data_IF_838014119106
#
_entry.id   IF_838014119106
#
_cell.length_a   1.000
_cell.length_b   1.000
_cell.length_c   1.000
_cell.angle_alpha   90.00
_cell.angle_beta   90.00
_cell.angle_gamma   90.00
#
_symmetry.space_group_name_H-M   'P 1'
#
loop_
_entity.id
_entity.type
_entity.pdbx_description
1 polymer ?
#
# COMPACT_ATOMS: atom_id res chain seq x y z
N UNK A 1 80.59 5.38 9.99
CA UNK A 1 80.02 6.29 10.78
C UNK A 1 78.60 6.52 9.04
N UNK A 2 77.51 5.69 9.48
CA UNK A 2 76.39 6.31 8.55
C UNK A 2 76.07 5.37 6.74
N UNK A 3 75.50 4.12 7.31
CA UNK A 3 74.63 3.58 6.61
C UNK A 3 73.90 4.30 5.51
N UNK A 4 74.15 4.35 4.22
CA UNK A 4 73.18 4.65 2.81
C UNK A 4 72.87 3.69 1.84
N UNK A 5 71.61 2.66 2.15
CA UNK A 5 70.95 1.67 1.55
C UNK A 5 70.15 2.58 0.80
N UNK A 6 70.66 2.67 -0.78
CA UNK A 6 69.97 3.53 -1.93
C UNK A 6 68.47 2.23 -2.05
N UNK A 7 67.29 2.73 -1.70
CA UNK A 7 66.00 2.18 -1.93
C UNK A 7 65.37 2.85 -3.15
N UNK A 8 65.26 2.12 -4.84
CA UNK A 8 64.67 2.53 -5.75
C UNK A 8 63.44 2.08 -5.24
N UNK A 9 62.43 3.31 -5.35
CA UNK A 9 60.71 3.26 -5.32
C UNK A 9 60.26 3.70 -6.76
N UNK A 10 59.82 2.28 -7.50
CA UNK A 10 59.02 2.74 -8.44
C UNK A 10 57.79 3.19 -8.57
N UNK A 11 57.32 4.37 -9.07
CA UNK A 11 56.45 4.61 -8.91
C UNK A 11 55.44 4.44 -10.18
N UNK A 12 54.68 3.27 -9.84
CA UNK A 12 53.87 2.92 -10.87
C UNK A 12 52.73 4.16 -10.69
N UNK A 13 52.51 4.72 -11.40
CA UNK A 13 51.18 5.76 -11.61
C UNK A 13 50.45 5.06 -12.36
N UNK A 14 49.10 4.55 -11.53
CA UNK A 14 47.72 3.68 -12.10
C UNK A 14 47.17 4.98 -12.42
N UNK A 15 46.73 5.53 -14.02
CA UNK A 15 45.70 6.19 -14.09
C UNK A 15 44.17 5.67 -14.12
N UNK A 16 43.49 5.73 -13.13
CA UNK A 16 42.23 5.49 -13.34
C UNK A 16 41.35 6.49 -14.09
N UNK A 17 40.81 5.81 -15.29
CA UNK A 17 40.39 6.20 -15.80
C UNK A 17 38.60 6.14 -15.58
N UNK A 18 38.58 7.45 -14.49
CA UNK A 18 37.15 7.29 -14.06
C UNK A 18 36.19 7.81 -15.19
N UNK A 19 35.71 6.43 -15.50
CA UNK A 19 34.58 6.45 -16.84
C UNK A 19 33.38 7.61 -16.09
N UNK A 20 32.94 8.74 -16.65
CA UNK A 20 31.80 9.39 -16.05
C UNK A 20 30.29 8.53 -16.01
N UNK A 21 30.04 8.23 -14.56
CA UNK A 21 28.91 7.75 -14.09
C UNK A 21 27.79 9.18 -15.10
N UNK A 22 26.83 8.61 -15.91
CA UNK A 22 25.85 9.38 -16.39
C UNK A 22 25.09 9.44 -15.02
N UNK A 23 24.78 10.69 -14.19
CA UNK A 23 23.59 10.71 -12.94
C UNK A 23 22.58 10.28 -13.51
N UNK A 24 21.82 9.46 -13.74
CA UNK A 24 20.06 9.06 -14.22
C UNK A 24 19.78 10.38 -13.77
N UNK A 25 18.75 10.69 -14.20
CA UNK A 25 17.62 12.51 -14.42
C UNK A 25 16.79 11.43 -13.02
N UNK A 26 16.98 12.01 -12.16
CA UNK A 26 16.17 11.72 -11.04
C UNK A 26 14.63 12.68 -11.14
N UNK A 27 13.93 12.09 -11.47
CA UNK A 27 12.43 13.05 -11.23
C UNK A 27 11.73 13.20 -9.66
N UNK A 28 11.68 13.82 -9.13
CA UNK A 28 10.82 14.16 -7.73
C UNK A 28 9.77 13.98 -8.12
N UNK A 29 8.77 13.75 -7.46
CA UNK A 29 7.08 14.17 -7.44
C UNK A 29 6.86 14.51 -5.67
N UNK A 30 6.17 15.56 -5.69
CA UNK A 30 5.62 15.97 -4.12
C UNK A 30 3.90 15.43 -4.35
N UNK A 31 3.91 14.74 -2.74
CA UNK A 31 2.57 14.08 -2.52
C UNK A 31 2.42 15.10 -1.65
N UNK A 32 1.49 16.56 -1.67
CA UNK A 32 0.94 17.23 -0.35
C UNK A 32 -0.42 16.81 0.01
N UNK A 33 0.02 17.00 1.29
CA UNK A 33 -1.61 17.25 1.72
C UNK A 33 -2.48 18.94 1.78
N UNK A 34 -3.23 19.06 2.55
CA UNK A 34 -4.55 20.17 2.22
C UNK A 34 -2.99 21.07 3.05
N UNK A 35 -2.81 22.93 2.59
CA UNK A 35 -2.93 23.63 3.17
C UNK A 35 -3.44 24.40 4.21
N UNK A 36 -2.05 25.07 5.23
CA UNK A 36 -2.99 25.93 6.16
C UNK A 36 -2.46 27.00 5.78
N UNK A 37 -3.63 28.20 5.63
CA UNK A 37 -3.44 29.26 5.35
C UNK A 37 -4.14 30.61 6.41
N UNK A 38 -3.15 31.07 7.16
CA UNK A 38 -3.49 31.95 8.13
C UNK A 38 -3.95 32.76 7.75
N UNK A 39 -4.07 33.56 6.16
CA UNK A 39 -5.20 34.75 6.14
C UNK A 39 -6.31 33.81 4.60
N UNK A 40 -6.19 32.73 4.80
CA UNK A 40 -7.45 32.06 4.13
C UNK A 40 -9.05 31.53 5.18
N UNK A 41 -10.15 32.30 4.75
CA UNK A 41 -11.20 31.82 5.59
C UNK A 41 -11.67 30.23 6.00
N UNK A 42 -11.07 29.94 4.57
CA UNK A 42 -11.21 27.66 4.82
C UNK A 42 -9.93 27.54 5.57
N UNK A 43 -8.88 27.81 5.00
CA UNK A 43 -7.85 26.75 5.55
C UNK A 43 -6.96 27.78 6.60
N UNK A 44 -7.24 28.48 7.67
CA UNK A 44 -6.85 29.07 8.87
C UNK A 44 -7.17 28.14 9.89
N UNK A 45 -7.94 27.08 9.79
CA UNK A 45 -7.99 26.05 11.31
C UNK A 45 -7.49 25.24 10.72
N UNK A 46 -6.72 24.38 9.51
CA UNK A 46 -6.10 23.19 9.21
C UNK A 46 -5.33 23.08 9.93
N UNK A 47 -5.22 22.24 11.45
CA UNK A 47 -3.88 21.90 12.36
C UNK A 47 -4.00 20.00 12.06
N UNK A 48 -4.69 19.20 11.09
CA UNK A 48 -4.86 18.16 11.25
C UNK A 48 -4.28 17.69 9.74
N UNK A 49 -3.90 16.50 10.02
CA UNK A 49 -3.50 16.02 8.27
C UNK A 49 -3.97 14.41 8.69
N UNK A 50 -4.84 13.75 8.08
CA UNK A 50 -5.16 12.03 8.40
C UNK A 50 -5.15 11.80 6.52
N UNK A 51 -5.38 10.31 6.24
CA UNK A 51 -5.50 10.08 4.57
C UNK A 51 -6.31 11.10 3.91
N UNK A 52 -7.37 11.68 4.54
CA UNK A 52 -8.22 12.46 3.81
C UNK A 52 -7.36 13.79 2.95
N UNK A 53 -7.10 14.11 4.28
CA UNK A 53 -6.18 15.67 3.93
C UNK A 53 -5.07 15.46 3.66
N UNK A 54 -4.47 14.73 3.35
CA UNK A 54 -2.95 13.97 3.23
C UNK A 54 -2.67 12.67 2.83
N UNK A 55 -3.34 12.91 1.30
CA UNK A 55 -2.96 11.60 0.13
C UNK A 55 -1.51 10.80 0.59
N UNK A 56 -0.57 11.48 1.01
CA UNK A 56 0.75 10.29 1.09
C UNK A 56 0.94 9.92 2.29
N UNK A 57 -0.66 9.67 3.31
CA UNK A 57 -0.58 8.78 4.06
C UNK A 57 -1.68 7.42 3.29
N UNK A 58 -1.23 6.44 3.98
CA UNK A 58 -1.34 5.22 4.16
C UNK A 58 -3.00 4.83 3.98
N UNK A 59 -3.62 4.40 2.61
CA UNK A 59 -4.90 4.44 2.82
C UNK A 59 -5.29 2.96 2.00
N UNK A 60 -6.06 2.02 2.84
CA UNK A 60 -6.72 1.03 1.94
C UNK A 60 -8.14 1.19 1.55
N UNK A 61 -8.52 1.27 -0.17
CA UNK A 61 -9.51 1.26 -0.34
C UNK A 61 -10.78 0.66 -0.68
N UNK A 62 -9.85 -0.79 -0.28
CA UNK A 62 -11.41 -1.47 -0.41
C UNK A 62 -12.12 -1.57 1.20
N UNK A 63 -11.22 -1.75 2.24
CA UNK A 63 -11.75 -1.87 3.48
C UNK A 63 -11.76 -0.37 4.06
N UNK A 64 -11.62 0.96 3.21
CA UNK A 64 -11.60 2.21 3.63
C UNK A 64 -11.01 2.53 4.73
N UNK A 65 -9.85 2.04 4.78
CA UNK A 65 -8.94 2.17 5.94
C UNK A 65 -7.95 2.67 6.19
N UNK A 66 -7.21 3.82 6.97
CA UNK A 66 -6.04 4.36 7.06
C UNK A 66 -6.04 4.30 9.17
N UNK A 67 -4.43 4.73 9.40
CA UNK A 67 -3.86 4.45 10.51
C UNK A 67 -3.40 5.57 11.02
N UNK A 68 -2.95 6.49 9.91
CA UNK A 68 -1.95 7.70 10.19
C UNK A 68 -2.27 9.17 10.63
N UNK A 69 -1.91 10.10 11.77
CA UNK A 69 -2.43 11.37 11.51
C UNK A 69 -0.74 12.63 12.11
N UNK A 70 -1.08 13.53 11.36
CA UNK A 70 -0.46 14.68 11.38
C UNK A 70 -1.32 15.58 12.19
N UNK A 71 -0.53 16.34 13.33
CA UNK A 71 -1.43 17.29 14.28
C UNK A 71 -1.05 18.20 14.73
N UNK A 72 -1.04 19.49 14.97
CA UNK A 72 -1.01 20.72 15.85
C UNK A 72 -1.70 20.48 16.91
N UNK A 73 -0.97 20.22 18.08
CA UNK A 73 -2.02 20.32 19.00
C UNK A 73 -1.30 21.30 20.31
N UNK A 74 -2.20 21.64 21.31
CA UNK A 74 -2.08 22.54 22.49
C UNK A 74 -1.23 24.28 21.84
N UNK A 75 -2.02 24.08 20.81
CA UNK A 75 -1.25 25.78 20.21
C UNK A 75 -2.43 25.52 18.90
N UNK A 76 -3.54 27.05 19.32
CA UNK A 76 -4.64 27.23 18.77
C UNK A 76 -4.25 27.47 17.17
N UNK A 77 -5.03 28.13 16.36
CA UNK A 77 -4.59 27.75 14.67
C UNK A 77 -4.18 29.33 14.39
N UNK A 78 -5.41 30.31 15.37
CA UNK A 78 -4.93 32.07 15.29
C UNK A 78 -3.67 32.39 15.78
N UNK A 79 -2.83 31.71 16.34
CA UNK A 79 -1.37 31.87 17.39
C UNK A 79 -0.76 31.44 16.37
N UNK A 80 -0.45 30.96 14.73
CA UNK A 80 -0.14 30.46 13.99
C UNK A 80 0.01 31.92 12.62
N UNK A 81 0.21 32.62 12.63
CA UNK A 81 0.51 33.94 11.47
C UNK A 81 1.40 34.60 10.80
N UNK A 82 1.17 35.58 10.10
CA UNK A 82 2.86 35.80 9.55
C UNK A 82 3.96 36.55 10.43
N UNK A 83 3.59 36.95 11.70
CA UNK A 83 4.64 37.24 12.55
C UNK A 83 4.83 36.08 13.55
N UNK A 84 3.91 35.12 13.85
CA UNK A 84 4.91 34.00 14.72
C UNK A 84 4.37 32.34 13.62
N UNK A 85 5.71 32.18 13.46
CA UNK A 85 5.79 31.35 12.10
C UNK A 85 7.08 30.22 12.80
N UNK A 86 6.21 29.76 14.59
CA UNK A 86 6.83 28.89 15.02
C UNK A 86 5.53 27.18 15.54
N UNK A 87 5.95 26.37 15.28
CA UNK A 87 5.15 25.06 16.42
C UNK A 87 5.84 24.60 17.69
N UNK A 88 5.33 25.03 18.47
CA UNK A 88 7.04 24.84 20.13
C UNK A 88 6.87 23.31 19.83
N UNK A 89 7.38 23.18 21.36
CA UNK A 89 8.11 22.08 22.01
C UNK A 89 6.73 21.31 21.62
N UNK A 90 6.54 20.02 21.94
CA UNK A 90 5.45 19.20 21.97
C UNK A 90 4.25 19.66 21.29
N UNK A 91 4.28 20.42 20.06
CA UNK A 91 3.16 20.66 19.42
C UNK A 91 2.99 20.05 18.52
N UNK A 92 3.27 19.45 17.42
CA UNK A 92 3.13 18.58 16.54
C UNK A 92 3.75 17.05 16.92
N UNK A 93 2.60 16.68 16.94
CA UNK A 93 2.21 15.17 17.02
C UNK A 93 1.58 14.17 15.73
N UNK A 94 2.65 13.02 15.52
CA UNK A 94 2.48 12.15 14.40
C UNK A 94 1.70 10.94 15.48
N UNK A 95 0.62 10.47 14.80
CA UNK A 95 0.11 8.89 15.74
C UNK A 95 -0.09 8.11 14.58
N UNK A 96 -0.16 6.66 14.84
CA UNK A 96 -0.07 5.52 13.97
C UNK A 96 -0.87 4.53 14.84
N UNK A 97 -2.13 4.32 14.57
CA UNK A 97 -2.60 3.10 15.32
C UNK A 97 -2.94 1.78 14.05
N UNK A 98 -2.72 0.93 15.26
CA UNK A 98 -2.95 -1.07 14.13
C UNK A 98 -4.23 -0.96 13.97
N UNK A 99 -4.77 -1.32 12.28
CA UNK A 99 -5.89 -1.63 11.94
C UNK A 99 -5.37 -3.55 11.57
N UNK A 100 -7.10 -3.90 11.26
CA UNK A 100 -6.75 -5.24 10.81
C UNK A 100 -6.95 -5.54 9.59
N UNK A 101 -6.62 -6.75 9.39
CA UNK A 101 -6.60 -7.47 7.67
C UNK A 101 -6.55 -8.89 7.90
N UNK A 102 -7.37 -9.51 7.12
CA UNK A 102 -8.00 -10.62 6.92
C UNK A 102 -6.88 -11.33 5.83
N UNK A 103 -6.00 -12.34 6.40
CA UNK A 103 -5.64 -13.28 5.18
C UNK A 103 -6.40 -13.30 3.70
N UNK A 104 -5.66 -13.25 2.93
CA UNK A 104 -6.73 -13.98 1.69
C UNK A 104 -6.98 -15.57 1.90
N UNK A 105 -5.98 -16.08 2.44
CA UNK A 105 -6.62 -17.96 2.66
C UNK A 105 -8.18 -17.64 3.25
N UNK A 106 -7.83 -16.91 4.57
CA UNK A 106 -9.40 -16.80 5.44
C UNK A 106 -10.39 -16.61 4.15
N UNK A 107 -10.21 -14.57 3.94
CA UNK A 107 -11.08 -14.49 3.59
C UNK A 107 -11.90 -15.23 2.22
N UNK A 108 -11.07 -16.06 1.17
CA UNK A 108 -11.28 -16.64 -0.06
C UNK A 108 -11.97 -17.88 0.46
N UNK A 109 -11.56 -18.79 1.46
CA UNK A 109 -11.14 -20.56 1.45
C UNK A 109 -11.77 -20.78 3.37
N UNK A 110 -12.37 -19.80 4.01
CA UNK A 110 -12.48 -19.90 5.67
C UNK A 110 -10.97 -20.65 5.88
N UNK A 111 -10.17 -20.64 5.96
CA UNK A 111 -8.76 -21.22 6.26
C UNK A 111 -8.25 -20.62 6.79
N UNK A 112 -8.06 -20.49 8.62
CA UNK A 112 -7.06 -19.93 9.21
C UNK A 112 -5.41 -20.34 8.80
N UNK A 113 -4.89 -19.37 9.90
CA UNK A 113 -3.34 -19.25 9.64
C UNK A 113 -3.11 -19.97 10.72
N UNK A 114 -2.39 -20.96 11.38
CA UNK A 114 -1.11 -21.42 12.39
C UNK A 114 -1.03 -20.12 13.08
N UNK A 115 -0.91 -19.76 13.94
CA UNK A 115 -0.44 -19.19 15.16
C UNK A 115 -0.66 -17.71 14.60
N UNK A 116 -1.94 -17.72 13.65
CA UNK A 116 -2.16 -15.95 13.60
C UNK A 116 -3.29 -15.72 14.75
N UNK A 117 -3.71 -14.16 14.11
CA UNK A 117 -4.46 -13.54 15.01
C UNK A 117 -6.04 -13.80 14.66
N UNK A 118 -6.81 -13.62 16.02
CA UNK A 118 -8.00 -13.56 15.90
C UNK A 118 -8.60 -11.89 16.07
N UNK A 119 -9.65 -11.17 15.31
CA UNK A 119 -9.94 -9.60 15.77
C UNK A 119 -11.10 -9.71 16.16
N UNK A 120 -11.17 -8.74 17.28
CA UNK A 120 -12.47 -8.63 17.68
C UNK A 120 -13.05 -7.01 17.30
N UNK A 121 -14.01 -6.99 16.45
CA UNK A 121 -14.43 -5.84 16.15
C UNK A 121 -14.64 -4.63 16.57
N UNK A 122 -15.58 -5.46 17.81
CA UNK A 122 -16.41 -4.48 18.86
C UNK A 122 -14.92 -3.46 19.39
N UNK A 123 -14.29 -4.20 20.31
CA UNK A 123 -13.66 -3.93 20.94
C UNK A 123 -11.95 -3.43 20.36
N UNK A 124 -11.60 -3.61 19.02
CA UNK A 124 -10.44 -3.52 18.52
C UNK A 124 -9.40 -3.93 18.41
N UNK A 125 -9.40 -5.15 19.31
CA UNK A 125 -8.61 -6.29 20.06
C UNK A 125 -8.33 -7.11 19.14
N UNK A 126 -6.99 -7.29 19.03
CA UNK A 126 -6.19 -8.64 18.45
C UNK A 126 -5.71 -9.88 19.50
N UNK A 127 -6.14 -10.65 19.70
CA UNK A 127 -5.89 -11.86 20.38
C UNK A 127 -4.87 -12.82 19.39
N UNK A 128 -3.69 -13.08 19.76
CA UNK A 128 -3.10 -14.71 19.44
C UNK A 128 -4.06 -15.95 19.47
N UNK A 129 -3.91 -16.76 18.56
CA UNK A 129 -4.44 -17.94 19.21
C UNK A 129 -3.83 -18.80 17.94
N UNK A 130 -4.40 -20.66 18.39
CA UNK A 130 -3.76 -21.78 17.94
C UNK A 130 -3.79 -21.39 16.31
N UNK A 131 -4.64 -20.77 15.58
CA UNK A 131 -4.96 -20.27 14.29
C UNK A 131 -6.36 -19.22 14.35
N UNK A 132 -5.92 -18.53 13.55
CA UNK A 132 -6.31 -16.79 13.30
C UNK A 132 -6.38 -16.75 11.83
N UNK A 133 -7.70 -15.84 11.32
CA UNK A 133 -7.98 -15.43 10.31
C UNK A 133 -7.12 -13.71 10.01
N UNK A 134 -6.26 -13.12 11.05
CA UNK A 134 -6.08 -12.14 11.27
C UNK A 134 -4.52 -11.90 10.71
N UNK A 135 -4.11 -10.85 10.41
CA UNK A 135 -3.07 -9.83 10.90
C UNK A 135 -3.01 -8.49 11.52
N UNK A 136 -2.30 -8.16 12.00
CA UNK A 136 -2.27 -6.32 12.15
C UNK A 136 -1.28 -5.67 10.97
N UNK A 137 -1.93 -4.32 10.62
CA UNK A 137 -1.02 -3.20 9.82
C UNK A 137 -1.25 -2.19 10.34
N UNK A 138 -0.23 -1.59 10.36
CA UNK A 138 -0.82 0.18 9.63
C UNK A 138 0.25 0.54 9.10
N UNK A 139 0.33 2.58 8.58
CA UNK A 139 1.14 3.07 8.08
C UNK A 139 1.98 3.88 9.18
N UNK A 140 3.57 3.83 8.60
CA UNK A 140 4.61 4.00 9.62
C UNK A 140 5.21 5.46 7.90
N UNK A 141 4.66 6.48 8.74
CA UNK A 141 5.40 7.64 7.75
C UNK A 141 4.61 7.57 6.05
N UNK A 142 3.92 7.02 5.81
CA UNK A 142 3.29 6.52 4.82
C UNK A 142 3.40 5.18 3.65
N UNK A 143 4.45 4.38 4.66
CA UNK A 143 4.64 3.25 3.90
C UNK A 143 4.05 2.49 4.94
N UNK A 144 3.35 1.35 3.89
CA UNK A 144 2.77 -0.05 4.85
C UNK A 144 3.25 -0.77 5.75
N UNK A 145 3.11 -1.22 7.00
CA UNK A 145 3.54 -1.93 7.35
C UNK A 145 3.01 -3.24 7.99
N UNK A 146 3.29 -4.39 8.50
CA UNK A 146 2.79 -5.51 9.26
C UNK A 146 3.33 -5.61 11.08
N UNK A 147 1.72 -5.18 11.88
CA UNK A 147 2.72 -5.19 13.01
C UNK A 147 2.48 -6.48 13.59
N UNK A 148 3.73 -6.74 14.12
CA UNK A 148 4.20 -8.34 14.64
C UNK A 148 3.37 -8.89 15.63
N UNK A 149 2.55 -9.94 15.29
CA UNK A 149 1.95 -10.67 16.37
C UNK A 149 1.26 -9.31 16.79
N UNK A 150 0.50 -8.95 16.36
CA UNK A 150 -0.32 -7.20 16.78
C UNK A 150 0.39 -6.29 17.19
N UNK A 151 1.18 -6.33 17.74
CA UNK A 151 1.97 -4.98 18.12
C UNK A 151 2.43 -3.99 17.25
N UNK A 152 1.78 -2.78 17.69
CA UNK A 152 1.96 -1.89 16.66
C UNK A 152 3.55 -0.89 17.00
N UNK A 153 4.08 -1.42 18.00
CA UNK A 153 5.32 -0.97 17.94
C UNK A 153 6.40 -2.02 17.72
N UNK A 154 6.18 -2.81 16.91
CA UNK A 154 6.90 -3.58 15.91
C UNK A 154 6.91 -4.09 14.85
N UNK A 155 7.60 -3.05 13.74
CA UNK A 155 6.95 -3.46 12.34
C UNK A 155 7.96 -3.84 11.40
N UNK A 156 7.12 -4.35 10.75
CA UNK A 156 7.47 -5.70 9.22
C UNK A 156 7.23 -5.17 8.18
N UNK A 157 8.35 -5.69 7.59
CA UNK A 157 7.57 -5.15 6.34
C UNK A 157 7.17 -6.29 5.57
N UNK A 158 6.11 -5.49 4.55
CA UNK A 158 4.98 -6.81 3.79
C UNK A 158 6.17 -6.88 2.81
N UNK A 159 6.50 -8.63 2.79
CA UNK A 159 7.41 -8.68 1.63
C UNK A 159 6.54 -9.25 0.41
N UNK A 160 5.37 -10.00 0.63
CA UNK A 160 4.84 -10.79 -0.48
C UNK A 160 3.01 -10.83 0.06
N UNK A 161 2.40 -10.18 -0.94
CA UNK A 161 0.96 -10.36 -0.37
C UNK A 161 0.23 -10.73 -1.58
N UNK A 162 -0.23 -11.91 -2.21
CA UNK A 162 -0.53 -12.16 -3.19
C UNK A 162 -2.26 -11.80 -3.22
N UNK A 163 -2.79 -11.15 -4.21
CA UNK A 163 -4.12 -10.68 -4.83
C UNK A 163 -5.02 -12.50 -4.97
N UNK A 164 -6.49 -12.22 -4.89
CA UNK A 164 -6.92 -13.29 -4.89
C UNK A 164 -7.38 -13.81 -5.81
N UNK A 165 -7.07 -13.24 -6.75
CA UNK A 165 -6.98 -13.94 -8.89
C UNK A 165 -5.48 -14.30 -8.49
N UNK A 166 -4.66 -13.76 -7.86
CA UNK A 166 -3.24 -14.35 -8.43
C UNK A 166 -3.10 -16.15 -8.55
N UNK A 167 -2.32 -16.46 -9.15
CA UNK A 167 -1.74 -17.58 -8.80
C UNK A 167 -0.48 -18.19 -9.16
N UNK A 168 0.48 -18.32 -8.52
CA UNK A 168 2.33 -19.17 -8.74
C UNK A 168 1.89 -20.53 -9.27
N UNK A 169 2.43 -21.00 -10.37
CA UNK A 169 2.44 -22.49 -10.27
C UNK A 169 4.23 -22.62 -10.64
N UNK A 170 4.42 -23.61 -9.90
CA UNK A 170 5.46 -24.42 -9.52
C UNK A 170 6.11 -25.39 -10.42
N UNK A 171 6.79 -25.73 -11.10
CA UNK A 171 7.56 -26.64 -11.26
C UNK A 171 8.27 -27.73 -10.58
N UNK A 172 8.25 -29.16 -10.35
CA UNK A 172 9.20 -30.16 -9.30
C UNK A 172 10.59 -29.43 -9.72
N UNK A 173 11.32 -29.09 -8.72
CA UNK A 173 12.70 -28.84 -8.75
C UNK A 173 12.87 -27.11 -8.90
N UNK A 174 11.96 -26.37 -9.24
CA UNK A 174 11.92 -25.26 -9.48
C UNK A 174 11.94 -24.33 -8.22
N UNK A 175 12.13 -23.38 -7.94
CA UNK A 175 12.52 -22.17 -6.43
C UNK A 175 11.45 -21.23 -7.38
N UNK A 176 10.64 -20.25 -6.47
CA UNK A 176 10.51 -19.31 -6.36
C UNK A 176 10.57 -18.38 -5.13
N UNK A 177 12.02 -17.22 -6.00
CA UNK A 177 12.01 -16.08 -5.10
C UNK A 177 11.04 -14.97 -4.92
N UNK A 178 10.69 -15.44 -3.86
CA UNK A 178 9.94 -14.32 -2.80
C UNK A 178 10.56 -13.00 -2.58
N UNK A 179 11.71 -12.26 -2.45
CA UNK A 179 12.31 -11.47 -2.10
C UNK A 179 12.56 -11.49 -0.99
N UNK A 180 13.66 -10.97 -0.27
CA UNK A 180 14.75 -10.78 0.69
C UNK A 180 15.36 -12.01 1.28
N UNK A 181 15.70 -12.66 0.14
CA UNK A 181 16.41 -14.11 -0.12
C UNK A 181 15.44 -15.44 0.70
N UNK A 182 14.86 -15.03 0.37
CA UNK A 182 13.62 -16.19 0.93
C UNK A 182 13.12 -16.81 -0.30
N UNK A 183 12.92 -18.07 -0.49
CA UNK A 183 12.83 -18.94 -1.39
C UNK A 183 11.65 -20.04 -1.44
N UNK A 184 11.03 -20.27 -2.29
CA UNK A 184 10.19 -21.97 -1.89
C UNK A 184 10.34 -22.71 -2.88
N UNK A 185 11.16 -23.77 -2.31
CA UNK A 185 11.07 -25.13 -3.58
C UNK A 185 10.09 -26.35 -3.72
N UNK A 186 9.51 -26.73 -4.80
CA UNK A 186 8.96 -27.92 -5.05
C UNK A 186 10.05 -29.31 -4.88
N UNK A 187 10.40 -29.68 -3.60
CA UNK A 187 11.40 -30.83 -3.50
C UNK A 187 10.60 -32.55 -4.12
N UNK A 188 9.38 -32.70 -3.90
CA UNK A 188 8.91 -33.93 -4.28
C UNK A 188 7.28 -33.37 -4.62
N UNK A 189 6.11 -34.18 -4.98
CA UNK A 189 5.51 -33.96 -5.47
C UNK A 189 4.71 -36.00 -5.64
N UNK A 190 3.66 -36.13 -4.92
CA UNK A 190 2.67 -37.41 -4.73
C UNK A 190 1.62 -37.31 -5.44
N UNK A 191 1.40 -37.97 -7.02
CA UNK A 191 0.43 -36.98 -7.21
C UNK A 191 -0.65 -38.85 -7.16
N UNK A 192 -0.33 -39.83 -6.58
CA UNK A 192 -1.23 -41.11 -7.01
C UNK A 192 -2.05 -41.04 -5.06
N UNK A 193 -1.52 -40.34 -4.11
CA UNK A 193 -2.39 -40.04 -3.04
C UNK A 193 -3.48 -39.00 -3.27
N UNK A 194 -4.73 -39.60 -2.43
CA UNK A 194 -5.76 -38.70 -2.35
C UNK A 194 -6.43 -37.89 -0.99
N UNK A 195 -5.75 -36.76 -0.33
CA UNK A 195 -5.35 -35.93 -1.40
C UNK A 195 -4.10 -35.33 -1.98
N UNK A 196 -4.13 -35.15 -3.07
CA UNK A 196 -2.26 -35.12 -3.52
C UNK A 196 -1.42 -34.29 -2.41
N UNK A 197 0.05 -35.02 -2.60
CA UNK A 197 0.84 -34.62 -1.81
C UNK A 197 1.68 -33.58 -2.60
N UNK A 198 2.75 -32.22 -1.89
CA UNK A 198 3.41 -31.90 -1.96
C UNK A 198 4.66 -31.10 -0.80
N UNK A 199 6.09 -31.93 -1.38
CA UNK A 199 6.78 -31.71 -0.27
C UNK A 199 7.32 -30.57 -0.69
N UNK A 200 7.57 -29.50 0.21
CA UNK A 200 7.78 -27.93 -0.26
C UNK A 200 9.01 -27.63 0.87
N UNK A 201 9.98 -27.18 0.37
CA UNK A 201 11.43 -26.31 0.97
C UNK A 201 10.80 -24.98 1.20
N UNK A 202 11.08 -24.25 2.31
CA UNK A 202 11.04 -22.84 2.14
C UNK A 202 12.85 -22.47 2.91
N UNK A 203 13.67 -21.46 2.07
CA UNK A 203 14.48 -21.43 2.36
C UNK A 203 15.05 -19.82 2.51
N UNK A 204 15.77 -19.24 3.04
CA UNK A 204 16.32 -17.67 3.04
C UNK A 204 17.85 -17.95 3.26
N UNK A 205 18.06 -17.14 2.51
CA UNK A 205 19.94 -17.12 1.94
C UNK A 205 20.52 -18.79 1.55
N UNK A 206 19.78 -19.43 1.00
CA UNK A 206 20.29 -20.77 0.77
C UNK A 206 20.29 -21.48 2.44
N UNK A 207 19.82 -21.06 3.13
CA UNK A 207 19.60 -22.08 4.45
C UNK A 207 17.80 -22.51 4.47
N UNK A 208 17.69 -23.69 4.81
CA UNK A 208 16.74 -24.35 4.73
C UNK A 208 16.32 -24.08 6.09
N UNK A 209 15.24 -23.25 6.29
CA UNK A 209 13.96 -23.00 7.74
C UNK A 209 13.47 -23.91 7.66
N UNK A 210 12.12 -24.45 6.67
CA UNK A 210 11.57 -25.54 7.13
C UNK A 210 11.48 -26.46 6.08
N UNK A 211 10.61 -27.44 6.10
CA UNK A 211 10.41 -28.44 5.30
C UNK A 211 9.32 -29.60 5.47
N UNK A 212 8.03 -29.26 4.72
CA UNK A 212 6.59 -29.84 5.16
C UNK A 212 6.18 -30.42 3.75
N UNK A 213 5.33 -31.53 4.20
CA UNK A 213 4.33 -32.52 3.63
C UNK A 213 3.02 -31.63 3.13
N UNK A 214 2.66 -31.23 2.67
CA UNK A 214 1.31 -30.23 2.47
C UNK A 214 0.58 -30.94 1.24
N UNK A 215 -1.08 -31.24 2.04
CA UNK A 215 -1.75 -31.79 1.06
C UNK A 215 -2.66 -31.00 -0.05
N UNK A 216 -3.02 -30.96 -0.92
CA UNK A 216 -3.93 -30.03 -1.57
C UNK A 216 -5.06 -29.82 -0.91
N UNK A 217 -5.39 -28.67 -1.06
CA UNK A 217 -6.19 -27.81 0.08
C UNK A 217 -5.97 -27.20 1.46
N UNK A 218 -4.42 -27.62 1.95
CA UNK A 218 -4.11 -27.20 2.63
C UNK A 218 -3.11 -25.86 2.92
N UNK A 219 -3.23 -24.64 3.72
CA UNK A 219 -2.36 -24.04 4.18
C UNK A 219 -0.99 -24.44 4.90
N UNK A 220 -0.01 -24.09 4.12
CA UNK A 220 1.35 -23.91 4.69
C UNK A 220 1.67 -22.66 5.51
N UNK A 221 1.82 -22.87 6.61
CA UNK A 221 2.47 -21.77 7.41
C UNK A 221 4.11 -22.21 8.05
N UNK A 222 4.78 -21.70 7.72
CA UNK A 222 5.89 -21.22 8.57
C UNK A 222 5.93 -20.29 9.42
N UNK A 223 6.54 -20.57 11.07
CA UNK A 223 6.51 -20.12 12.14
C UNK A 223 7.91 -19.50 12.51
N UNK A 224 7.79 -18.75 12.92
CA UNK A 224 9.78 -18.20 13.50
C UNK A 224 9.33 -18.80 14.75
N UNK A 225 10.36 -18.99 15.74
CA UNK A 225 10.23 -19.13 17.15
C UNK A 225 10.21 -17.97 17.70
N UNK A 226 11.12 -16.85 17.37
CA UNK A 226 11.31 -15.60 17.98
C UNK A 226 11.40 -14.85 16.72
N UNK A 227 10.98 -13.71 16.28
CA UNK A 227 10.93 -12.17 15.47
C UNK A 227 11.31 -11.34 16.69
N UNK A 228 12.47 -10.71 16.50
CA UNK A 228 12.49 -9.54 17.43
C UNK A 228 11.74 -9.58 19.12
N UNK A 229 11.92 -10.72 19.80
CA UNK A 229 11.08 -10.81 20.61
C UNK A 229 9.85 -11.39 21.35
N UNK A 230 9.49 -11.15 20.08
CA UNK A 230 7.97 -11.94 19.71
C UNK A 230 7.88 -13.57 19.51
N UNK A 231 7.49 -14.53 20.35
CA UNK A 231 6.95 -15.48 19.64
C UNK A 231 6.17 -15.84 18.60
N UNK A 232 6.43 -17.56 18.20
CA UNK A 232 5.42 -17.93 17.66
C UNK A 232 4.75 -17.51 16.30
N UNK A 233 5.75 -16.70 15.44
CA UNK A 233 5.23 -15.32 15.16
C UNK A 233 5.09 -16.16 13.29
N UNK A 234 4.00 -16.06 12.99
CA UNK A 234 3.69 -16.45 11.33
C UNK A 234 4.59 -15.61 10.24
N UNK A 235 5.27 -15.91 9.98
CA UNK A 235 6.36 -15.35 8.93
C UNK A 235 6.02 -15.47 7.41
N UNK A 236 5.62 -16.74 6.88
CA UNK A 236 5.07 -17.01 6.10
C UNK A 236 3.66 -18.34 6.18
N UNK A 237 2.76 -18.07 4.90
CA UNK A 237 1.34 -18.29 4.29
C UNK A 237 1.80 -18.74 2.98
N UNK A 238 1.00 -20.21 2.82
CA UNK A 238 0.40 -20.06 1.40
C UNK A 238 -0.41 -21.46 1.11
N UNK A 239 -1.18 -21.11 0.22
CA UNK A 239 -1.88 -22.13 0.19
C UNK A 239 -1.81 -23.07 -1.26
N UNK A 240 -2.10 -24.28 -0.83
CA UNK A 240 -1.90 -25.32 -1.95
C UNK A 240 -3.23 -25.21 -2.75
N UNK A 241 -3.41 -24.66 -3.93
CA UNK A 241 -4.56 -24.83 -4.70
C UNK A 241 -5.11 -26.03 -5.47
N UNK A 242 -4.10 -26.57 -5.88
CA UNK A 242 -3.89 -27.61 -6.53
C UNK A 242 -2.68 -28.12 -7.00
N UNK A 243 -1.92 -29.74 -7.26
CA UNK A 243 -1.71 -30.51 -7.56
C UNK A 243 -1.94 -30.91 -9.11
N UNK A 244 -1.16 -30.68 -10.38
CA UNK A 244 -1.48 -31.48 -11.12
C UNK A 244 -0.32 -31.99 -12.01
N UNK A 245 -0.13 -33.07 -12.76
CA UNK A 245 0.57 -34.01 -13.53
C UNK A 245 -0.03 -33.90 -15.32
N UNK A 246 1.44 -33.18 -15.80
CA UNK A 246 1.00 -32.99 -17.07
C UNK A 246 0.74 -34.09 -17.95
N UNK A 247 0.12 -33.74 -19.17
CA UNK A 247 -0.26 -35.40 -20.01
C UNK A 247 1.10 -35.74 -20.20
N UNK A 248 1.22 -37.22 -20.77
CA UNK A 248 2.61 -38.00 -21.44
C UNK A 248 3.72 -38.09 -20.68
N UNK A 249 3.78 -37.23 -18.79
CA UNK A 249 4.43 -37.91 -18.24
C UNK A 249 5.84 -36.59 -18.07
N UNK A 250 5.44 -35.85 -18.74
CA UNK A 250 6.56 -34.53 -18.83
C UNK A 250 6.50 -33.50 -18.09
N UNK A 251 5.88 -32.96 -17.05
CA UNK A 251 5.51 -32.20 -15.75
C UNK A 251 4.84 -32.24 -14.93
N UNK A 252 5.08 -32.33 -13.14
CA UNK A 252 4.60 -32.09 -12.55
C UNK A 252 4.31 -30.70 -11.96
N UNK A 253 3.68 -29.98 -11.29
CA UNK A 253 3.17 -28.71 -10.76
C UNK A 253 2.46 -28.64 -9.42
N UNK A 254 2.54 -27.52 -8.78
CA UNK A 254 1.91 -27.08 -7.85
C UNK A 254 1.67 -26.44 -8.18
N UNK A 255 0.21 -25.48 -7.60
CA UNK A 255 -0.43 -24.25 -7.77
C UNK A 255 -0.66 -23.75 -6.73
N UNK A 256 0.01 -22.61 -6.36
CA UNK A 256 -0.03 -21.71 -4.92
C UNK A 256 -1.01 -20.13 -4.91
N UNK A 257 -1.57 -20.27 -4.28
CA UNK A 257 -2.15 -18.74 -3.76
C UNK A 257 -2.21 -18.36 -2.42
N UNK A 258 -2.82 -17.27 -2.21
CA UNK A 258 -2.94 -16.70 -0.96
C UNK A 258 -1.49 -16.30 -0.13
N UNK A 259 0.10 -16.46 -0.99
CA UNK A 259 0.96 -16.76 -0.65
C UNK A 259 0.91 -15.00 0.28
N UNK A 260 1.25 -15.47 1.87
CA UNK A 260 1.72 -13.68 2.52
C UNK A 260 3.28 -14.00 3.25
N UNK A 261 4.02 -13.25 3.32
CA UNK A 261 5.31 -13.22 3.29
C UNK A 261 5.69 -11.82 4.54
N UNK A 262 6.25 -11.91 5.37
CA UNK A 262 6.95 -10.62 6.18
C UNK A 262 8.21 -10.85 6.09
N UNK A 263 9.01 -9.52 6.13
CA UNK A 263 10.53 -9.63 7.02
C UNK A 263 10.48 -10.15 8.23
N UNK A 264 11.21 -11.20 9.00
CA UNK A 264 11.75 -10.74 10.20
C UNK A 264 12.91 -10.03 10.49
N UNK A 265 13.13 -8.75 9.40
CA UNK A 265 13.60 -7.57 10.20
C UNK A 265 12.50 -6.32 10.45
N UNK A 266 12.60 -6.42 12.02
CA UNK A 266 11.83 -6.11 12.57
C UNK A 266 12.36 -4.53 13.52
N UNK A 267 11.46 -2.99 12.79
CA UNK A 267 11.64 -1.94 13.57
C UNK A 267 11.16 -2.08 14.43
N UNK A 268 11.32 -1.98 15.62
CA UNK A 268 10.83 -2.33 17.59
C UNK A 268 11.30 -0.75 17.75
N UNK A 269 10.05 -0.19 18.09
CA UNK A 269 9.75 1.15 18.73
C UNK A 269 9.98 0.93 19.96
N UNK A 270 10.47 1.93 20.21
CA UNK A 270 10.70 2.04 22.28
C UNK A 270 9.70 3.65 22.60
N UNK A 271 9.39 4.00 23.53
CA UNK A 271 9.91 5.52 24.30
C UNK A 271 10.68 5.85 24.66
N UNK A 272 10.96 7.26 24.21
CA UNK A 272 12.20 8.23 23.64
C UNK A 272 12.60 7.61 22.42
N UNK A 273 13.01 6.70 21.55
CA UNK A 273 13.28 6.56 20.57
C UNK A 273 13.46 7.86 19.54
N UNK A 274 14.18 8.32 18.73
CA UNK A 274 14.00 9.93 17.88
C UNK A 274 14.10 9.13 16.49
N UNK A 275 12.94 9.93 15.45
CA UNK A 275 12.16 9.74 14.30
C UNK A 275 12.59 10.84 13.82
N UNK A 276 13.71 11.74 13.40
CA UNK A 276 14.40 13.27 12.93
C UNK A 276 13.96 14.15 13.94
N UNK A 277 12.61 14.86 13.91
CA UNK A 277 11.99 15.60 14.95
C UNK A 277 11.57 15.45 15.71
N UNK A 278 10.74 14.04 15.64
CA UNK A 278 10.08 13.73 16.32
C UNK A 278 10.58 12.41 17.41
N UNK A 279 10.18 12.69 18.63
CA UNK A 279 10.43 11.54 19.42
C UNK A 279 9.47 10.52 19.92
N UNK A 280 9.74 9.39 20.06
CA UNK A 280 8.14 8.55 20.96
C UNK A 280 8.07 8.54 22.16
N UNK A 281 6.87 9.37 22.63
CA UNK A 281 6.27 9.76 24.12
C UNK A 281 5.59 8.37 24.44
N UNK A 282 5.04 7.71 23.32
CA UNK A 282 4.76 6.38 23.56
C UNK A 282 4.52 5.32 22.55
N UNK A 283 4.53 4.38 22.84
CA UNK A 283 5.18 3.40 21.90
C UNK A 283 4.67 1.83 22.61
N UNK A 284 3.74 1.29 22.26
CA UNK A 284 2.91 0.15 22.83
C UNK A 284 2.36 -0.69 21.41
N UNK A 285 1.10 -1.63 22.17
CA UNK A 285 0.86 -2.92 21.19
C UNK A 285 -0.36 -2.37 20.59
N UNK A 286 -1.08 -0.95 20.90
CA UNK A 286 -1.89 -0.65 20.05
C UNK A 286 -1.39 0.70 18.91
N UNK A 287 -0.57 1.07 19.37
CA UNK A 287 -0.33 2.78 18.74
C UNK A 287 1.09 3.10 19.21
N UNK A 288 1.40 4.16 18.06
CA UNK A 288 2.82 4.58 18.79
C UNK A 288 2.87 5.99 18.33
N UNK A 289 2.73 7.52 19.39
CA UNK A 289 2.45 8.71 19.67
C UNK A 289 3.78 9.52 19.03
N UNK A 290 4.42 10.29 18.87
CA UNK A 290 5.80 10.55 18.52
C UNK A 290 5.15 12.26 18.62
N UNK A 291 6.15 12.91 19.00
CA UNK A 291 6.33 14.68 18.94
C UNK A 291 7.58 15.23 19.12
N UNK A 292 7.90 16.58 18.42
CA UNK A 292 8.46 17.16 18.59
C UNK A 292 9.06 18.01 20.18
N UNK A 293 9.39 16.60 20.89
CA UNK A 293 9.99 16.97 22.31
C UNK A 293 11.18 18.07 22.31
N UNK A 294 12.15 18.04 21.57
CA UNK A 294 13.40 18.68 22.32
C UNK A 294 13.63 20.25 21.54
N UNK A 295 12.77 20.14 20.22
CA UNK A 295 13.52 21.50 19.75
C UNK A 295 11.53 21.92 19.03
N UNK A 296 11.28 23.34 19.02
CA UNK A 296 10.61 23.69 17.85
C UNK A 296 10.65 23.72 16.62
N UNK A 297 9.18 23.87 15.85
CA UNK A 297 9.44 23.52 14.53
C UNK A 297 9.37 24.59 13.64
N UNK A 298 10.54 25.85 13.06
CA UNK A 298 10.23 27.00 12.59
C UNK A 298 9.99 26.97 11.24
N UNK A 299 8.63 28.00 10.97
CA UNK A 299 8.24 27.93 9.30
C UNK A 299 8.76 29.12 8.88
N UNK A 300 10.07 28.88 8.52
CA UNK A 300 10.54 30.40 7.85
C UNK A 300 9.70 30.62 6.49
N UNK A 301 10.46 31.78 5.75
CA UNK A 301 9.34 31.97 4.88
C UNK A 301 10.27 31.02 3.55
N UNK A 302 9.96 31.07 2.49
CA UNK A 302 10.68 30.05 1.66
C UNK A 302 11.09 29.44 1.61
N UNK A 303 10.92 28.27 3.12
CA UNK A 303 11.72 27.45 3.46
C UNK A 303 10.90 25.59 3.39
N UNK A 304 11.74 24.79 3.34
CA UNK A 304 11.47 23.43 3.82
C UNK A 304 11.90 23.19 5.14
N UNK A 305 11.06 22.60 5.92
CA UNK A 305 11.44 22.42 6.75
C UNK A 305 11.13 20.42 7.04
N UNK A 306 12.90 19.82 6.82
CA UNK A 306 12.39 18.31 7.36
C UNK A 306 11.70 18.08 8.30
N UNK A 307 10.83 16.59 8.67
CA UNK A 307 10.46 16.04 9.77
C UNK A 307 10.99 15.16 10.19
N UNK A 308 11.00 13.66 8.65
CA UNK A 308 11.23 12.47 9.30
C UNK A 308 11.32 11.59 7.62
N UNK A 309 12.30 11.33 7.71
CA UNK A 309 12.73 10.90 6.29
C UNK A 309 12.09 11.37 5.07
N UNK A 310 11.08 11.20 4.35
CA UNK A 310 10.84 11.94 3.10
C UNK A 310 9.50 13.44 3.42
N UNK A 311 8.70 12.84 4.75
CA UNK A 311 8.10 13.48 5.50
C UNK A 311 8.41 15.30 5.65
N UNK A 312 7.96 16.07 5.12
CA UNK A 312 8.62 17.59 5.09
C UNK A 312 7.99 18.63 5.09
N UNK A 313 7.43 19.60 5.69
CA UNK A 313 6.99 21.04 5.74
C UNK A 313 7.32 21.59 4.52
N UNK A 314 6.65 22.46 3.74
CA UNK A 314 7.05 23.09 2.96
C UNK A 314 6.13 24.66 2.87
N UNK A 315 7.11 25.80 2.66
CA UNK A 315 6.02 27.35 3.38
C UNK A 315 6.75 27.94 2.79
N UNK A 316 5.62 28.94 2.43
CA UNK A 316 5.43 29.71 1.50
C UNK A 316 6.32 30.56 1.90
N UNK A 317 6.66 31.57 0.35
CA UNK A 317 7.54 32.87 0.60
C UNK A 317 6.40 34.04 0.93
N UNK A 318 5.90 34.53 1.81
CA UNK A 318 4.43 35.66 1.98
C UNK A 318 5.04 36.09 3.56
N UNK A 319 4.94 37.11 3.56
CA UNK A 319 5.34 38.45 4.55
C UNK A 319 3.69 38.72 5.37
N UNK A 320 2.93 38.30 4.61
CA UNK A 320 1.30 38.73 5.03
C UNK A 320 0.67 37.65 5.60
N UNK A 321 0.85 36.54 5.25
CA UNK A 321 0.28 35.60 5.77
C UNK A 321 1.47 34.12 6.07
N UNK A 322 0.89 33.07 7.17
CA UNK A 322 1.76 31.99 7.23
C UNK A 322 0.83 30.91 6.49
N UNK A 323 1.81 30.42 5.62
CA UNK A 323 1.39 29.06 4.51
C UNK A 323 1.71 28.18 4.32
N UNK A 324 1.55 26.56 4.92
CA UNK A 324 2.53 25.68 4.51
C UNK A 324 1.48 24.85 4.41
N UNK A 325 2.26 23.02 4.29
CA UNK A 325 1.55 21.94 3.92
C UNK A 325 3.19 20.92 4.45
N UNK A 326 2.62 19.57 5.15
CA UNK A 326 2.83 18.59 4.99
C UNK A 326 3.19 17.89 3.58
N UNK A 327 4.23 17.21 2.87
CA UNK A 327 4.35 16.56 1.57
C UNK A 327 5.52 15.53 1.97
N UNK A 328 5.07 14.18 0.69
CA UNK A 328 6.83 13.53 0.76
C UNK A 328 6.99 13.85 -0.44
N UNK A 329 7.87 13.92 -0.33
CA UNK A 329 9.00 13.80 -1.85
C UNK A 329 9.26 12.18 -2.27
N UNK A 330 8.65 11.83 -3.45
CA UNK A 330 9.13 10.96 -4.06
C UNK A 330 10.18 10.52 -5.26
N UNK A 331 11.06 9.93 -5.03
CA UNK A 331 11.88 9.62 -6.46
C UNK A 331 11.31 8.46 -7.01
N UNK A 332 10.78 9.06 -8.10
CA UNK A 332 10.67 8.28 -9.44
C UNK A 332 11.99 7.83 -10.39
N UNK A 333 12.12 6.31 -9.90
CA UNK A 333 13.34 5.99 -10.94
C UNK A 333 13.03 5.37 -12.14
N UNK A 334 13.27 6.40 -13.39
CA UNK A 334 12.99 6.46 -14.63
C UNK A 334 13.28 5.07 -14.76
N UNK A 335 12.36 4.13 -15.27
CA UNK A 335 12.44 2.87 -16.19
C UNK A 335 12.90 3.04 -17.83
N UNK A 336 13.83 2.72 -18.20
CA UNK A 336 14.26 3.03 -19.36
C UNK A 336 13.33 2.78 -20.73
N UNK A 337 13.05 4.10 -21.08
CA UNK A 337 12.40 4.40 -22.36
C UNK A 337 12.15 3.24 -23.44
N UNK A 338 11.55 2.31 -23.22
CA UNK A 338 11.13 1.34 -24.47
C UNK A 338 10.57 1.86 -25.49
N UNK A 339 11.66 2.37 -26.38
CA UNK A 339 11.18 2.85 -28.33
C UNK A 339 10.61 2.13 -28.34
N UNK A 340 9.68 2.33 -29.11
CA UNK A 340 8.78 1.58 -29.71
C UNK A 340 9.43 2.70 -30.96
N UNK A 341 10.17 1.53 -31.90
CA UNK A 341 10.41 2.02 -33.28
C UNK A 341 8.87 1.05 -34.34
N UNK A 342 8.26 2.29 -34.42
CA UNK A 342 7.04 2.22 -35.37
C UNK A 342 7.79 1.68 -36.60
N UNK A 343 7.78 0.20 -37.00
CA UNK A 343 7.82 0.43 -38.16
C UNK A 343 6.67 0.09 -39.17
N UNK A 344 6.67 1.15 -39.99
CA UNK A 344 5.79 1.24 -41.06
C UNK A 344 5.53 -0.20 -42.04
N UNK A 345 4.70 -0.70 -41.75
CA UNK A 345 3.75 -1.54 -43.02
C UNK A 345 3.11 -0.41 -43.88
N UNK A 346 3.32 -0.35 -45.00
CA UNK A 346 2.41 0.15 -46.48
C UNK A 346 1.04 -0.42 -46.50
N UNK A 347 0.11 -0.07 -45.88
CA UNK A 347 -1.37 -0.77 -46.14
C UNK A 347 -1.94 0.80 -47.53
N UNK A 348 -2.42 -0.40 -48.36
CA UNK A 348 -3.11 0.69 -49.27
C UNK A 348 -4.47 0.91 -49.35
N UNK A 349 -4.66 2.41 -49.42
CA UNK A 349 -5.75 3.17 -49.38
C UNK A 349 -6.96 2.89 -50.45
N UNK A 350 -8.22 2.55 -49.58
CA UNK A 350 -9.22 2.76 -50.63
C UNK A 350 -10.13 3.36 -49.81
N UNK A 351 -10.64 4.33 -50.44
CA UNK A 351 -11.44 5.68 -50.30
C UNK A 351 -13.03 5.32 -50.58
N UNK A 352 -14.05 5.60 -49.39
CA UNK A 352 -14.80 5.86 -49.56
C UNK A 352 -15.37 6.68 -48.29
N UNK A 353 -16.41 8.03 -49.43
CA UNK A 353 -16.57 9.02 -48.45
C UNK A 353 -17.76 9.16 -47.81
N UNK A 354 -18.48 9.80 -46.93
CA UNK A 354 -19.79 10.04 -46.63
C UNK A 354 -19.80 10.97 -45.75
N UNK A 355 -20.52 12.42 -46.05
CA UNK A 355 -20.77 13.44 -45.40
C UNK A 355 -22.07 14.24 -44.46
N UNK A 356 -21.34 14.77 -43.93
CA UNK A 356 -22.60 15.74 -42.74
C UNK A 356 -24.16 16.36 -42.90
N UNK A 357 -24.98 16.13 -41.60
CA UNK A 357 -26.17 17.04 -41.78
C UNK A 357 -26.33 16.88 -40.86
N UNK A 358 -26.69 17.66 -39.37
CA UNK A 358 -27.29 18.74 -38.92
C UNK A 358 -28.90 18.24 -38.60
N UNK A 359 -28.84 18.49 -37.31
CA UNK A 359 -30.11 19.68 -36.89
C UNK A 359 -31.72 19.24 -36.88
N UNK A 360 -32.20 19.28 -35.56
CA UNK A 360 -33.41 19.91 -34.81
C UNK A 360 -34.25 19.60 -34.31
N UNK A 361 -34.77 19.57 -33.04
CA UNK A 361 -36.12 19.96 -32.75
C UNK A 361 -37.19 19.21 -33.09
N UNK A 362 -38.08 18.91 -32.17
CA UNK A 362 -39.31 19.60 -31.25
C UNK A 362 -39.92 18.93 -30.21
N UNK A 363 -40.81 19.25 -29.33
CA UNK A 363 -41.61 18.62 -28.24
C UNK A 363 -43.10 19.14 -28.60
N UNK A 364 -43.92 18.19 -28.55
CA UNK A 364 -45.66 17.89 -27.73
C UNK A 364 -46.59 17.13 -27.47
N UNK A 365 -46.45 17.01 -26.30
CA UNK A 365 -47.91 16.21 -25.67
C UNK A 365 -49.43 16.44 -26.42
N UNK A 366 -50.53 15.71 -25.62
CA UNK A 366 -50.38 14.61 -24.49
C UNK A 366 -52.35 13.63 -24.97
N UNK A 367 -52.13 12.47 -24.13
CA UNK A 367 -53.52 12.39 -24.06
C UNK A 367 -54.69 10.93 -24.21
N UNK A 368 -54.63 10.38 -22.84
CA UNK A 368 -56.68 10.28 -22.49
C UNK A 368 -56.36 8.41 -22.63
N UNK A 369 -57.17 7.97 -21.68
CA UNK A 369 -58.07 6.97 -21.16
C UNK A 369 -58.39 5.40 -22.25
N UNK A 370 -58.80 4.63 -21.57
CA UNK A 370 -59.63 4.31 -20.39
C UNK A 370 -59.38 3.03 -20.15
N UNK A 371 -59.81 2.69 -18.34
CA UNK A 371 -60.78 2.28 -18.00
C UNK A 371 -61.28 0.31 -18.68
N UNK A 372 -61.29 -1.03 -18.23
CA UNK A 372 -61.76 -1.58 -16.73
C UNK A 372 -62.14 -2.77 -17.06
N UNK A 373 -61.71 -4.04 -16.14
CA UNK A 373 -62.81 -4.87 -15.60
C UNK A 373 -61.78 -5.90 -15.64
N UNK A 374 -61.65 -7.08 -14.08
CA UNK A 374 -62.70 -7.15 -13.57
C UNK A 374 -62.29 -8.39 -12.64
N UNK A 375 -62.01 -8.17 -11.39
CA UNK A 375 -61.44 -9.71 -10.72
C UNK A 375 -62.20 -10.96 -9.81
N UNK A 376 -62.31 -11.29 -9.69
CA UNK A 376 -62.35 -12.88 -8.77
C UNK A 376 -61.41 -14.09 -8.69
N UNK A 377 -60.27 -13.53 -7.77
CA UNK A 377 -60.38 -14.87 -6.06
C UNK A 377 -60.60 -16.30 -6.62
N UNK A 378 -59.42 -17.49 -6.54
CA UNK A 378 -59.09 -17.60 -5.16
C UNK A 378 -57.94 -18.52 -4.55
N UNK A 379 -57.71 -18.52 -3.89
CA UNK A 379 -56.60 -19.65 -3.32
C UNK A 379 -54.96 -19.57 -3.19
N UNK A 380 -54.49 -19.94 -2.24
CA UNK A 380 -52.54 -20.12 -1.82
C UNK A 380 -53.33 -21.77 -1.65
N UNK A 381 -52.01 -22.72 -1.64
CA UNK A 381 -50.71 -22.84 -0.98
C UNK A 381 -49.47 -22.67 -1.22
N UNK A 382 -48.59 -22.04 -0.30
CA UNK A 382 -47.00 -22.74 -0.01
C UNK A 382 -46.90 -23.20 -0.82
N UNK A 383 -45.40 -23.18 -1.45
CA UNK A 383 -43.77 -23.68 -0.87
C UNK A 383 -42.60 -23.01 -1.86
N UNK A 384 -41.55 -22.39 -1.43
CA UNK A 384 -40.37 -21.88 -2.27
C UNK A 384 -40.20 -23.05 -2.91
N UNK A 385 -39.24 -23.27 -3.73
CA UNK A 385 -37.78 -23.54 -4.15
C UNK A 385 -37.16 -22.01 -5.31
N UNK A 386 -35.50 -22.08 -4.51
CA UNK A 386 -34.59 -21.61 -5.15
C UNK A 386 -34.69 -21.37 -6.72
N UNK A 387 -33.95 -20.15 -7.15
CA UNK A 387 -33.54 -19.87 -8.22
C UNK A 387 -32.64 -18.86 -8.61
N UNK A 388 -30.91 -19.08 -8.28
CA UNK A 388 -30.11 -18.16 -8.88
C UNK A 388 -30.03 -18.01 -10.64
N UNK A 389 -29.37 -16.31 -10.55
CA UNK A 389 -29.24 -16.45 -12.33
C UNK A 389 -28.71 -14.78 -11.85
N UNK A 390 -27.25 -14.94 -12.66
CA UNK A 390 -25.91 -14.23 -12.54
C UNK A 390 -26.60 -12.52 -12.73
N UNK A 391 -26.13 -11.57 -12.69
CA UNK A 391 -25.68 -10.54 -13.36
C UNK A 391 -24.28 -10.10 -13.90
N UNK A 392 -24.20 -10.27 -15.23
CA UNK A 392 -23.50 -9.47 -15.85
C UNK A 392 -23.17 -7.83 -15.08
N UNK A 393 -22.60 -7.23 -15.16
CA UNK A 393 -22.72 -5.80 -15.29
C UNK A 393 -21.09 -5.20 -16.42
N UNK A 394 -21.29 -4.96 -17.49
CA UNK A 394 -20.07 -3.74 -18.31
C UNK A 394 -19.70 -2.36 -17.53
N UNK A 395 -18.45 -2.49 -16.62
CA UNK A 395 -18.25 -0.89 -16.47
C UNK A 395 -17.64 -0.11 -17.97
N UNK A 396 -18.12 0.96 -18.13
CA UNK A 396 -17.60 1.42 -19.59
C UNK A 396 -17.08 2.77 -18.49
N UNK A 397 -15.62 2.88 -18.84
CA UNK A 397 -14.95 3.75 -17.91
C UNK A 397 -15.63 5.23 -19.07
N UNK A 398 -15.43 6.71 -18.14
CA UNK A 398 -15.08 7.62 -18.48
C UNK A 398 -14.16 7.93 -17.47
N UNK A 399 -13.18 8.30 -18.39
CA UNK A 399 -12.14 10.04 -17.91
C UNK A 399 -11.95 10.93 -18.06
N UNK A 400 -12.04 11.77 -16.65
CA UNK A 400 -12.47 12.94 -16.12
C UNK A 400 -11.12 13.91 -16.69
N UNK A 401 -10.77 14.89 -17.74
CA UNK A 401 -10.22 15.48 -17.93
C UNK A 401 -10.99 16.67 -17.81
N UNK A 402 -10.35 17.77 -16.36
CA UNK A 402 -10.72 19.15 -16.18
C UNK A 402 -10.65 20.03 -16.91
N UNK A 403 -11.52 20.72 -16.98
CA UNK A 403 -11.48 22.36 -17.95
C UNK A 403 -12.01 23.64 -16.42
N UNK A 404 -10.87 24.42 -16.65
CA UNK A 404 -10.93 25.60 -15.89
C UNK A 404 -11.68 26.67 -17.27
N UNK A 405 -12.96 27.43 -16.62
CA UNK A 405 -13.17 28.42 -17.43
C UNK A 405 -14.15 30.11 -16.47
N UNK A 406 -13.67 30.98 -16.08
CA UNK A 406 -13.77 32.03 -15.31
C UNK A 406 -14.77 33.05 -16.23
N UNK A 407 -15.67 33.59 -15.60
CA UNK A 407 -16.23 35.04 -16.07
C UNK A 407 -17.18 35.10 -15.69
N UNK A 408 -18.21 35.87 -14.97
CA UNK A 408 -18.81 37.20 -14.56
C UNK A 408 -19.79 37.25 -15.23
N UNK A 409 -20.49 38.39 -13.93
CA UNK A 409 -21.67 39.30 -14.00
C UNK A 409 -23.13 39.00 -14.44
N UNK A 410 -24.11 39.27 -13.64
CA UNK A 410 -24.32 39.99 -12.54
C UNK A 410 -26.16 40.36 -12.64
N UNK A 411 -26.33 40.51 -11.54
CA UNK A 411 -27.91 41.35 -11.38
C UNK A 411 -29.44 40.30 -11.51
N UNK A 412 -30.35 39.87 -10.44
CA UNK A 412 -31.05 41.10 -10.38
C UNK A 412 -32.36 40.45 -9.05
N UNK A 413 -32.58 41.42 -8.10
CA UNK A 413 -33.53 41.17 -7.16
C UNK A 413 -34.80 40.53 -7.67
N UNK A 414 -35.56 39.62 -6.76
CA UNK A 414 -36.93 39.35 -6.79
C UNK A 414 -37.01 38.62 -5.20
#
# INVERSE_FOLDING_TARGET
>A
MIKMVKILIVFAIMLLLAAPVTAANVTTVEIRGIVFDSGSSTYNTTLQWDAVKFPGFWYALGPGKSSETLKIINQPASSLTANNRVIEKENLQYNTLRSDQKFKVFSEKSKKVENGLEYNSSTKTFKLNATGGYYARLGWFGDLYVAVNGKANKLAKLIKEQKAEEKQTLKLGTSWNLGEGYNLTVESLDTETNPRQAWLSFNKDGKNLDQRVVNEGEVYTYIEKNVNGESDVPVFVTYVDSIFTGAEGMSTFVQLRYTWLISQNVLEIKAGDKFGVFEAKEANENYVLLHNKDNPIKLGQNSVQPLYGELKFKVADSSTALRFYPYFEQVIKDSPKVDFKATIANATTTTTTSTASTLSSAATTPSTSSQEAGAAQVSSPVTKPVTAKSRQWNWIFFAAAGLVATGYLVLRKG
#
